data_IF_405915816093
#
_entry.id   IF_405915816093
#
_cell.length_a   1.000
_cell.length_b   1.000
_cell.length_c   1.000
_cell.angle_alpha   90.00
_cell.angle_beta   90.00
_cell.angle_gamma   90.00
#
_symmetry.space_group_name_H-M   'P 1'
#
loop_
_entity.id
_entity.type
_entity.pdbx_description
1 polymer ?
#
# COMPACT_ATOMS: atom_id res chain seq x y z
N UNK A 1 -5.50 -10.03 -8.98
CA UNK A 1 -5.62 -10.19 -7.62
C UNK A 1 -4.37 -9.97 -6.86
N UNK A 2 -3.92 -9.65 -5.62
CA UNK A 2 -2.61 -9.33 -4.96
C UNK A 2 -2.35 -10.99 -4.73
N UNK A 3 -1.25 -11.15 -5.00
CA UNK A 3 -0.33 -12.80 -4.91
C UNK A 3 -0.73 -13.18 -3.10
N UNK A 4 -1.52 -14.66 -2.86
CA UNK A 4 -1.71 -15.23 -1.57
C UNK A 4 -0.36 -14.69 -0.68
N UNK A 5 0.76 -14.63 -1.25
CA UNK A 5 2.03 -14.69 -0.67
C UNK A 5 2.51 -12.76 -0.48
N UNK A 6 1.77 -12.16 -0.23
CA UNK A 6 1.95 -10.56 -0.60
C UNK A 6 2.04 -10.04 0.66
N UNK A 7 3.33 -10.07 1.46
CA UNK A 7 3.54 -9.26 2.78
C UNK A 7 2.67 -7.82 2.85
N UNK A 8 1.68 -7.78 3.60
CA UNK A 8 1.10 -6.84 3.77
C UNK A 8 1.59 -5.67 5.14
N UNK A 9 2.64 -6.50 6.01
CA UNK A 9 3.20 -5.70 7.24
C UNK A 9 4.70 -5.65 7.00
N UNK A 10 5.02 -6.16 5.62
CA UNK A 10 6.61 -5.30 5.55
C UNK A 10 6.32 -3.73 5.33
N UNK A 11 7.50 -3.52 5.57
CA UNK A 11 7.94 -1.63 5.43
C UNK A 11 8.29 -1.47 4.10
N UNK A 12 8.08 0.24 4.00
CA UNK A 12 8.22 -0.01 1.85
C UNK A 12 9.18 0.08 1.79
N UNK A 13 9.75 0.64 2.52
CA UNK A 13 11.48 -0.11 1.97
C UNK A 13 12.21 -1.36 1.39
N UNK A 14 11.11 -2.61 2.08
CA UNK A 14 11.40 -4.17 1.91
C UNK A 14 10.54 -4.31 0.70
N UNK A 15 9.41 -3.57 0.32
CA UNK A 15 8.33 -3.83 -0.32
C UNK A 15 8.36 -3.55 -1.88
N UNK A 16 8.10 -4.42 -2.33
CA UNK A 16 7.85 -4.22 -3.84
C UNK A 16 7.08 -3.29 -4.59
N UNK A 17 6.60 -2.35 -5.25
CA UNK A 17 5.62 -1.99 -5.85
C UNK A 17 4.23 -3.45 -6.76
N UNK A 18 2.92 -3.12 -6.25
CA UNK A 18 2.43 -3.76 -6.88
C UNK A 18 0.87 -2.98 -7.02
N UNK A 19 0.42 -3.98 -8.60
CA UNK A 19 -0.53 -3.30 -9.33
C UNK A 19 -1.83 -3.71 -9.09
N UNK A 20 -2.89 -2.91 -8.82
CA UNK A 20 -4.21 -3.66 -8.47
C UNK A 20 -5.39 -3.75 -9.25
N UNK A 21 -6.02 -4.63 -9.50
CA UNK A 21 -6.61 -4.34 -11.05
C UNK A 21 -8.33 -3.94 -9.73
N UNK A 22 -8.98 -2.85 -10.02
CA UNK A 22 -10.27 -2.71 -9.58
C UNK A 22 -11.64 -2.43 -10.34
N UNK A 23 -12.87 -3.31 -10.49
CA UNK A 23 -13.99 -3.22 -11.18
C UNK A 23 -14.61 -2.28 -10.92
N UNK A 24 -14.58 -1.04 -11.65
CA UNK A 24 -16.14 0.43 -11.37
C UNK A 24 -17.70 -0.55 -11.55
N UNK A 25 -18.17 0.07 -10.75
CA UNK A 25 -19.75 -0.29 -10.52
C UNK A 25 -20.25 1.11 -10.94
N UNK A 26 -21.48 0.85 -12.08
CA UNK A 26 -22.27 1.72 -12.41
C UNK A 26 -22.93 2.68 -11.26
N UNK A 27 -23.03 4.08 -10.99
CA UNK A 27 -23.68 4.91 -10.51
C UNK A 27 -24.97 4.37 -10.41
N UNK A 28 -25.62 4.38 -9.04
CA UNK A 28 -27.17 4.93 -9.53
C UNK A 28 -27.70 5.89 -9.56
N UNK A 29 -27.58 6.99 -9.69
CA UNK A 29 -27.66 8.37 -10.09
C UNK A 29 -27.06 8.67 -11.06
N UNK A 30 -26.78 7.75 -11.95
CA UNK A 30 -25.61 8.52 -13.11
C UNK A 30 -25.76 7.31 -14.42
N UNK A 31 -26.35 7.59 -15.58
CA UNK A 31 -26.48 6.64 -16.11
C UNK A 31 -24.93 6.11 -16.99
N UNK A 32 -24.37 7.40 -17.25
CA UNK A 32 -22.72 6.95 -17.93
C UNK A 32 -21.85 7.54 -16.79
N UNK A 33 -22.26 7.32 -15.27
CA UNK A 33 -20.76 7.36 -14.29
C UNK A 33 -20.94 6.40 -13.74
N UNK A 34 -19.20 5.93 -13.56
CA UNK A 34 -19.10 4.88 -13.09
C UNK A 34 -18.22 4.90 -11.48
N UNK A 35 -17.73 4.37 -10.84
CA UNK A 35 -17.50 4.63 -9.48
C UNK A 35 -16.59 3.62 -9.17
N UNK A 36 -15.45 3.83 -8.51
CA UNK A 36 -14.03 2.57 -8.40
C UNK A 36 -14.08 2.77 -6.80
N UNK A 37 -13.54 1.86 -6.12
CA UNK A 37 -13.00 2.19 -4.43
C UNK A 37 -11.76 1.58 -4.53
N UNK A 38 -10.69 2.35 -4.11
CA UNK A 38 -9.34 1.75 -3.72
C UNK A 38 -8.99 1.26 -2.16
N UNK A 39 -9.36 0.56 -1.68
CA UNK A 39 -8.91 0.52 -0.21
C UNK A 39 -7.70 0.56 0.17
N UNK A 40 -6.42 1.46 0.86
CA UNK A 40 -5.67 1.94 0.87
C UNK A 40 -4.88 1.85 2.16
N UNK A 41 -3.95 1.08 2.44
CA UNK A 41 -3.41 0.51 3.75
C UNK A 41 -1.76 1.11 3.52
N UNK A 42 -1.22 2.30 4.67
CA UNK A 42 -0.28 2.60 4.55
C UNK A 42 0.85 1.70 5.43
N UNK A 43 1.55 1.49 4.67
CA UNK A 43 3.00 0.86 5.18
C UNK A 43 3.82 1.96 6.33
N UNK A 44 4.76 0.73 7.24
CA UNK A 44 5.76 1.80 7.92
C UNK A 44 6.68 2.27 7.02
N UNK A 45 6.89 3.32 7.05
CA UNK A 45 8.00 4.15 5.84
C UNK A 45 9.63 4.20 7.30
N UNK A 46 10.54 4.55 7.12
CA UNK A 46 11.68 4.84 7.70
C UNK A 46 11.57 7.11 8.01
N UNK A 47 12.28 6.84 9.28
CA UNK A 47 12.04 8.18 10.02
C UNK A 47 13.05 8.75 9.15
N UNK A 48 12.49 10.24 9.08
CA UNK A 48 13.03 10.96 8.26
C UNK A 48 13.80 12.40 8.98
N UNK A 49 14.60 12.75 8.62
CA UNK A 49 15.36 13.91 9.12
C UNK A 49 14.63 15.22 9.50
N UNK A 50 13.99 16.04 8.37
CA UNK A 50 13.34 17.25 8.17
C UNK A 50 12.18 17.58 9.10
N UNK A 51 11.02 16.36 7.83
CA UNK A 51 9.55 16.78 7.95
C UNK A 51 9.30 15.38 8.74
N UNK A 52 8.68 15.50 9.89
CA UNK A 52 8.00 14.32 10.00
C UNK A 52 6.72 13.88 9.92
N UNK A 53 6.93 14.10 8.07
CA UNK A 53 6.31 13.37 7.43
C UNK A 53 6.90 12.82 6.07
N UNK A 54 6.26 12.18 5.32
CA UNK A 54 6.53 11.63 3.82
C UNK A 54 5.54 11.43 2.64
N UNK A 55 6.04 11.87 1.58
CA UNK A 55 5.07 12.04 0.79
C UNK A 55 5.02 10.82 -0.44
N UNK A 56 3.61 10.37 -0.81
CA UNK A 56 3.74 9.38 -1.40
C UNK A 56 2.80 9.73 -2.39
N UNK A 57 3.25 9.22 -3.56
CA UNK A 57 2.31 9.20 -4.82
C UNK A 57 1.50 8.13 -5.72
N UNK A 58 0.08 8.29 -5.48
CA UNK A 58 -0.72 7.07 -5.90
C UNK A 58 -0.87 7.48 -7.69
N UNK A 59 -0.21 7.04 -8.62
CA UNK A 59 -0.51 7.56 -9.95
C UNK A 59 -1.58 7.48 -10.43
N UNK A 60 -2.28 8.31 -11.42
CA UNK A 60 -3.45 8.01 -11.61
C UNK A 60 -3.41 6.21 -12.74
N UNK A 61 -4.42 6.12 -12.42
CA UNK A 61 -5.04 4.55 -12.79
C UNK A 61 -5.01 4.27 -14.44
N UNK A 62 -4.56 3.27 -14.96
CA UNK A 62 -5.08 2.84 -16.04
C UNK A 62 -6.57 2.37 -16.19
N UNK A 63 -6.93 3.22 -17.45
CA UNK A 63 -9.03 2.76 -17.48
C UNK A 63 -8.43 1.39 -18.87
N UNK A 64 -8.87 0.62 -18.10
CA UNK A 64 -9.30 -0.84 -19.04
C UNK A 64 -10.77 -1.11 -19.40
N UNK A 65 -11.14 -1.39 -20.38
CA UNK A 65 -12.35 -1.18 -21.60
C UNK A 65 -12.49 -2.60 -22.34
N UNK A 66 -13.59 -3.21 -22.13
CA UNK A 66 -13.96 -4.46 -23.52
C UNK A 66 -14.99 -3.77 -24.05
N UNK A 67 -14.28 -3.81 -25.42
CA UNK A 67 -15.03 -3.34 -26.40
C UNK A 67 -15.53 -4.28 -27.71
N UNK A 68 -16.88 -4.37 -27.94
CA UNK A 68 -17.65 -5.17 -28.85
C UNK A 68 -17.54 -4.29 -30.55
N UNK A 69 -16.72 -5.31 -31.34
CA UNK A 69 -16.44 -4.90 -32.93
C UNK A 69 -18.05 -4.14 -33.37
N UNK A 70 -19.12 -4.56 -32.68
CA UNK A 70 -20.28 -4.20 -33.10
C UNK A 70 -20.68 -2.74 -33.08
N UNK A 71 -20.27 -1.90 -32.16
CA UNK A 71 -20.81 -0.50 -32.20
C UNK A 71 -19.43 0.69 -32.55
N UNK A 72 -19.56 1.07 -33.84
CA UNK A 72 -18.56 1.98 -34.22
C UNK A 72 -18.62 3.29 -34.34
N UNK A 73 -19.66 3.86 -33.00
CA UNK A 73 -19.46 5.00 -32.53
C UNK A 73 -18.84 5.44 -31.64
N UNK A 74 -17.91 4.20 -31.01
CA UNK A 74 -17.23 4.52 -30.01
C UNK A 74 -16.11 3.33 -30.62
N UNK A 75 -14.96 4.06 -31.64
CA UNK A 75 -14.08 3.28 -32.23
C UNK A 75 -13.10 3.49 -31.12
N UNK A 76 -13.20 1.82 -30.04
CA UNK A 76 -12.08 2.15 -28.88
C UNK A 76 -10.75 2.53 -29.31
N UNK A 77 -10.46 4.01 -28.66
CA UNK A 77 -9.03 4.87 -28.64
C UNK A 77 -8.45 3.75 -27.50
N UNK A 78 -8.02 2.35 -28.15
CA UNK A 78 -7.44 1.79 -27.40
C UNK A 78 -5.86 1.60 -28.06
N UNK A 79 -4.60 2.37 -26.77
CA UNK A 79 -3.75 2.35 -26.69
C UNK A 79 -2.77 1.18 -26.54
N UNK A 80 -3.35 0.19 -26.29
CA UNK A 80 -2.84 -1.19 -25.57
C UNK A 80 -3.72 -1.89 -25.63
N UNK A 81 -3.35 -3.68 -25.32
CA UNK A 81 -4.08 -4.30 -25.31
C UNK A 81 -3.58 -5.28 -24.02
N UNK A 82 -4.22 -5.26 -23.04
CA UNK A 82 -3.78 -6.25 -21.90
C UNK A 82 -4.31 -7.04 -21.31
N UNK A 83 -3.92 -8.46 -20.94
CA UNK A 83 -4.58 -9.57 -20.73
C UNK A 83 -4.99 -9.47 -19.33
N UNK A 84 -6.46 -9.78 -18.42
CA UNK A 84 -6.57 -9.41 -17.24
C UNK A 84 -7.98 -10.22 -16.62
N UNK A 85 -8.06 -10.79 -15.72
CA UNK A 85 -9.51 -11.58 -15.56
C UNK A 85 -10.73 -10.96 -16.19
N UNK A 86 -11.27 -11.14 -16.29
CA UNK A 86 -12.96 -10.63 -17.13
C UNK A 86 -13.77 -10.72 -16.52
N UNK A 87 -13.85 -10.59 -14.56
CA UNK A 87 -14.54 -10.82 -13.37
C UNK A 87 -13.80 -10.65 -12.17
N UNK A 88 -13.93 -9.90 -11.43
CA UNK A 88 -13.48 -9.88 -9.82
C UNK A 88 -13.26 -11.24 -9.57
N UNK A 89 -14.16 -12.60 -9.92
CA UNK A 89 -14.01 -13.72 -9.18
C UNK A 89 -13.60 -14.83 -10.28
N UNK A 90 -13.83 -14.24 -11.12
CA UNK A 90 -13.33 -14.90 -12.36
C UNK A 90 -11.78 -15.50 -12.98
N UNK A 91 -11.54 -16.81 -12.93
CA UNK A 91 -10.26 -17.27 -13.62
C UNK A 91 -10.19 -17.11 -15.47
N UNK A 92 -10.86 -16.77 -15.50
CA UNK A 92 -11.16 -16.47 -17.04
C UNK A 92 -10.15 -15.19 -17.50
N UNK A 93 -9.35 -15.40 -18.18
CA UNK A 93 -8.59 -14.13 -18.76
C UNK A 93 -9.18 -13.78 -19.99
N UNK A 94 -9.37 -12.53 -19.87
CA UNK A 94 -10.10 -11.48 -21.56
C UNK A 94 -9.13 -10.43 -21.52
N UNK A 95 -9.75 -10.26 -23.07
CA UNK A 95 -8.25 -9.28 -23.43
C UNK A 95 -9.33 -7.84 -23.44
N UNK A 96 -8.22 -6.65 -22.82
CA UNK A 96 -8.72 -5.44 -22.40
C UNK A 96 -8.40 -4.45 -23.58
N UNK A 97 -8.97 -3.67 -23.89
CA UNK A 97 -8.04 -2.00 -24.29
C UNK A 97 -7.87 -1.34 -23.34
N UNK A 98 -6.35 -0.53 -23.18
CA UNK A 98 -6.13 0.59 -22.77
C UNK A 98 -6.67 1.33 -23.10
N UNK A 99 -7.82 2.29 -22.33
CA UNK A 99 -7.88 3.71 -22.94
C UNK A 99 -7.40 5.30 -22.58
N UNK A 100 -7.19 5.60 -23.63
CA UNK A 100 -6.70 7.24 -23.72
C UNK A 100 -7.91 7.99 -22.71
N UNK A 101 -7.72 8.31 -21.80
CA UNK A 101 -9.40 9.55 -21.12
C UNK A 101 -8.32 10.63 -20.88
N UNK A 102 -8.97 11.68 -20.24
CA UNK A 102 -8.40 13.44 -19.57
C UNK A 102 -8.52 12.74 -18.44
N UNK A 103 -8.03 12.65 -17.50
CA UNK A 103 -7.93 12.77 -15.66
C UNK A 103 -8.34 14.53 -15.23
N UNK A 104 -9.06 14.37 -14.46
CA UNK A 104 -9.66 15.55 -14.32
C UNK A 104 -8.40 15.96 -13.10
N UNK A 105 -7.73 15.00 -12.32
CA UNK A 105 -6.84 15.22 -10.99
C UNK A 105 -5.82 14.63 -11.53
N UNK A 106 -4.59 15.62 -10.81
CA UNK A 106 -3.18 14.84 -11.24
C UNK A 106 -2.94 13.96 -10.00
N UNK A 107 -1.82 13.10 -10.34
CA UNK A 107 -1.51 12.22 -9.44
C UNK A 107 -1.85 12.50 -8.07
N UNK A 108 -2.49 11.42 -7.04
CA UNK A 108 -2.88 11.44 -5.70
C UNK A 108 -1.68 11.73 -4.79
N UNK A 109 -1.42 12.70 -4.45
CA UNK A 109 -0.18 12.72 -3.32
C UNK A 109 -0.84 12.31 -1.94
N UNK A 110 -0.43 11.69 -1.09
CA UNK A 110 -0.75 11.65 0.18
C UNK A 110 0.26 11.78 1.95
N UNK A 111 0.28 12.31 2.45
CA UNK A 111 1.28 12.50 3.38
C UNK A 111 0.93 11.28 4.62
N UNK A 112 1.92 11.13 4.58
CA UNK A 112 2.59 9.55 6.16
C UNK A 112 3.11 10.40 6.46
N UNK A 113 2.80 10.19 8.40
CA UNK A 113 3.62 10.92 9.22
C UNK A 113 4.73 10.05 9.70
N UNK A 114 5.70 10.15 9.73
CA UNK A 114 6.89 9.30 10.22
C UNK A 114 7.69 9.86 11.31
N UNK A 115 8.82 9.09 12.26
CA UNK A 115 9.56 9.74 12.68
C UNK A 115 10.53 10.14 12.65
N UNK A 116 11.20 11.18 13.53
CA UNK A 116 12.07 12.10 13.35
C UNK A 116 13.34 11.48 13.82
N UNK A 117 14.56 11.70 13.04
CA UNK A 117 15.83 10.78 12.76
C UNK A 117 16.81 11.10 14.08
N UNK A 118 16.19 12.70 14.46
CA UNK A 118 17.17 13.42 15.42
C UNK A 118 16.76 12.97 16.95
N UNK A 119 15.64 12.18 16.95
CA UNK A 119 15.66 11.26 18.67
C UNK A 119 15.88 9.94 18.67
N UNK A 120 16.51 9.53 17.38
CA UNK A 120 17.16 8.01 17.61
C UNK A 120 18.24 8.29 18.54
N UNK A 121 19.00 8.93 19.03
CA UNK A 121 20.20 8.89 19.98
C UNK A 121 19.69 9.09 21.17
N UNK A 122 18.63 9.79 21.52
CA UNK A 122 18.16 10.26 22.43
C UNK A 122 17.50 9.17 22.82
N UNK A 123 16.55 8.37 22.17
CA UNK A 123 15.35 7.34 22.46
C UNK A 123 16.29 6.12 22.48
N UNK A 124 17.60 5.70 21.33
CA UNK A 124 17.98 4.50 22.19
C UNK A 124 19.05 4.94 23.50
N UNK A 125 19.57 5.95 23.89
CA UNK A 125 20.55 5.90 24.99
C UNK A 125 19.66 5.82 26.43
N UNK A 126 17.97 6.25 26.33
CA UNK A 126 17.36 6.12 27.50
C UNK A 126 17.06 4.64 27.23
N UNK A 127 15.86 4.00 26.14
CA UNK A 127 15.72 3.00 26.30
C UNK A 127 17.19 1.93 27.00
N UNK A 128 18.47 2.04 26.31
CA UNK A 128 19.75 1.03 26.75
C UNK A 128 19.48 1.32 28.24
N UNK A 129 19.54 2.53 28.65
CA UNK A 129 20.05 2.61 30.20
C UNK A 129 18.48 2.56 30.78
N UNK A 130 17.51 2.53 30.86
CA UNK A 130 16.57 1.66 31.79
C UNK A 130 16.31 -0.09 31.35
N UNK A 131 16.86 -0.15 30.16
CA UNK A 131 17.07 -2.03 29.68
C UNK A 131 18.00 -2.42 30.73
N UNK A 132 19.50 -1.33 31.03
CA UNK A 132 20.44 -2.18 32.02
C UNK A 132 20.44 -2.41 33.23
N UNK A 133 19.19 -1.26 33.37
CA UNK A 133 18.90 -0.80 34.82
C UNK A 133 17.81 -1.84 35.83
N UNK A 134 16.75 -2.42 34.23
CA UNK A 134 15.98 -3.73 34.95
C UNK A 134 16.41 -5.09 34.90
N UNK A 135 17.13 -5.03 34.25
CA UNK A 135 18.41 -6.62 33.73
C UNK A 135 19.07 -6.25 35.06
N UNK A 136 19.66 -5.60 35.69
CA UNK A 136 20.90 -5.64 36.74
C UNK A 136 19.73 -5.92 38.28
N UNK A 137 18.24 -4.98 38.24
CA UNK A 137 17.63 -5.15 38.92
C UNK A 137 17.23 -7.02 39.12
N UNK A 138 16.54 -7.46 38.23
CA UNK A 138 16.07 -8.89 37.76
C UNK A 138 17.08 -9.42 38.36
N UNK A 139 18.90 -9.32 37.63
CA UNK A 139 19.88 -10.48 38.39
C UNK A 139 20.11 -9.89 40.00
N UNK A 140 20.24 -9.19 40.09
CA UNK A 140 20.18 -9.29 42.08
C UNK A 140 19.33 -9.91 42.43
N UNK A 141 17.97 -9.56 42.07
CA UNK A 141 16.91 -10.69 43.03
C UNK A 141 16.52 -12.13 42.41
N UNK A 142 17.45 -12.80 41.04
CA UNK A 142 17.47 -13.79 41.01
C UNK A 142 18.92 -14.00 41.65
N UNK A 143 19.93 -13.62 41.65
CA UNK A 143 21.19 -13.78 43.21
C UNK A 143 20.57 -13.99 44.76
N UNK A 144 19.47 -13.03 44.98
CA UNK A 144 19.19 -13.31 45.97
C UNK A 144 17.49 -14.08 46.80
N UNK A 145 17.05 -14.69 45.90
CA UNK A 145 15.86 -15.24 46.03
C UNK A 145 15.71 -16.29 45.28
N UNK A 146 16.89 -16.57 44.29
CA UNK A 146 16.76 -17.65 43.58
C UNK A 146 17.21 -18.99 44.09
N UNK A 147 15.99 -20.00 44.50
CA UNK A 147 16.83 -21.44 44.85
C UNK A 147 17.48 -22.19 43.82
N UNK A 148 18.80 -22.03 43.39
CA UNK A 148 19.29 -22.88 42.73
C UNK A 148 19.72 -24.27 43.11
N UNK A 149 18.85 -25.44 42.84
CA UNK A 149 19.10 -26.53 43.29
C UNK A 149 20.07 -27.05 42.09
N UNK A 150 21.37 -27.27 42.41
CA UNK A 150 22.18 -28.03 42.01
C UNK A 150 21.76 -29.41 41.67
#
# INVERSE_FOLDING_TARGET
MVSESFNIEAPDYLSKESEVLIYARKDAQCIDCFQAFLPVHYRYHRPHRKDGDTLIVVSNPDLLMYCDQEFPILKCWAKSEVAAPCALKSEEICRWNSMQYKSILKNLTLQVPVGLTIHTSLVCSVTLLITILCSTLILVAVFKYGHFSL
#
